data_IF_594434525136
#
_entry.id   IF_594434525136
#
_cell.length_a   1.000
_cell.length_b   1.000
_cell.length_c   1.000
_cell.angle_alpha   90.00
_cell.angle_beta   90.00
_cell.angle_gamma   90.00
#
_symmetry.space_group_name_H-M   'P 1'
#
loop_
_entity.id
_entity.type
_entity.pdbx_description
1 polymer ?
#
# COMPACT_ATOMS: atom_id res chain seq x y z
N UNK A 1 12.66 -18.40 -10.30
CA UNK A 1 13.16 -17.57 -9.77
C UNK A 1 12.02 -16.03 -10.67
N UNK A 2 11.12 -15.59 -9.97
CA UNK A 2 10.78 -14.36 -10.63
C UNK A 2 11.25 -13.16 -10.97
N UNK A 3 11.02 -12.50 -12.61
CA UNK A 3 11.84 -11.76 -12.71
C UNK A 3 11.57 -10.20 -11.50
N UNK A 4 12.36 -9.74 -11.12
CA UNK A 4 12.32 -8.45 -10.73
C UNK A 4 10.86 -7.60 -10.93
N UNK A 5 9.98 -7.47 -10.07
CA UNK A 5 8.52 -6.91 -10.52
C UNK A 5 8.79 -5.24 -10.48
N UNK A 6 9.76 -4.59 -10.04
CA UNK A 6 10.32 -3.22 -10.26
C UNK A 6 10.65 -2.58 -11.30
N UNK A 7 11.32 -3.50 -12.18
CA UNK A 7 11.73 -3.36 -13.32
C UNK A 7 10.73 -3.59 -14.85
N UNK A 8 9.20 -4.10 -14.64
CA UNK A 8 8.26 -4.23 -15.47
C UNK A 8 7.98 -3.17 -16.02
N UNK A 9 8.04 -2.80 -17.16
CA UNK A 9 7.12 -1.55 -17.29
C UNK A 9 5.77 -1.86 -18.47
N UNK A 10 5.73 -0.82 -17.88
CA UNK A 10 4.01 -0.36 -18.66
C UNK A 10 4.21 1.39 -19.53
N UNK A 11 3.58 1.00 -20.31
CA UNK A 11 3.65 2.40 -21.12
C UNK A 11 4.95 2.95 -21.10
N UNK A 12 6.53 2.35 -20.97
CA UNK A 12 7.41 2.75 -21.37
C UNK A 12 8.16 3.11 -19.56
N UNK A 13 7.48 3.06 -18.61
CA UNK A 13 7.21 3.29 -17.08
C UNK A 13 7.75 2.35 -16.67
N UNK A 14 8.70 2.15 -15.80
CA UNK A 14 8.23 1.00 -14.43
C UNK A 14 7.27 1.08 -13.60
N UNK A 15 6.99 -0.09 -13.17
CA UNK A 15 5.89 -0.21 -11.85
C UNK A 15 6.53 0.65 -10.99
N UNK A 16 7.79 0.58 -10.35
CA UNK A 16 8.26 1.80 -9.83
C UNK A 16 8.29 2.69 -9.55
N UNK A 17 8.32 3.35 -10.81
CA UNK A 17 8.45 4.89 -11.08
C UNK A 17 7.23 5.44 -11.06
N UNK A 18 6.25 4.27 -11.87
CA UNK A 18 4.25 4.54 -11.17
C UNK A 18 4.27 4.92 -10.13
N UNK A 19 4.58 4.12 -8.94
CA UNK A 19 4.20 3.71 -7.53
C UNK A 19 5.23 5.45 -6.93
N UNK A 20 6.19 5.96 -7.47
CA UNK A 20 6.92 6.96 -6.33
C UNK A 20 6.16 8.02 -6.70
N UNK A 21 5.58 8.07 -8.59
CA UNK A 21 5.30 9.52 -8.78
C UNK A 21 3.44 9.93 -8.18
N UNK A 22 2.75 8.24 -8.02
CA UNK A 22 1.59 9.11 -6.92
C UNK A 22 1.90 9.30 -5.52
N UNK A 23 2.59 8.46 -4.95
CA UNK A 23 3.43 9.18 -3.75
C UNK A 23 3.45 10.02 -3.43
N UNK A 24 4.61 11.06 -4.75
CA UNK A 24 5.11 12.33 -5.04
C UNK A 24 3.78 13.38 -4.97
N UNK A 25 2.92 13.14 -5.56
CA UNK A 25 2.21 13.59 -5.59
C UNK A 25 0.95 13.75 -4.21
N UNK A 26 1.26 13.48 -3.31
CA UNK A 26 0.69 13.20 -2.03
C UNK A 26 1.14 14.20 -1.29
N UNK A 27 0.65 15.74 -0.65
CA UNK A 27 0.95 16.39 0.49
C UNK A 27 1.79 15.38 1.75
N UNK A 28 2.88 14.78 1.56
CA UNK A 28 3.64 14.34 2.60
C UNK A 28 4.71 15.10 2.99
N UNK A 29 5.06 15.01 4.48
CA UNK A 29 6.11 15.65 5.13
C UNK A 29 7.19 15.10 4.35
N UNK A 30 7.36 13.53 3.76
CA UNK A 30 8.56 13.57 3.56
C UNK A 30 8.45 12.85 2.66
N UNK A 31 9.93 12.63 1.87
CA UNK A 31 9.56 12.01 0.75
C UNK A 31 9.21 10.12 0.54
N UNK A 32 8.49 9.63 -0.41
CA UNK A 32 8.58 8.56 -0.65
C UNK A 32 10.18 8.14 -0.50
N UNK A 33 9.63 6.26 0.36
CA UNK A 33 11.02 5.21 0.47
C UNK A 33 10.48 4.51 -0.18
N UNK A 34 11.44 3.39 -1.18
CA UNK A 34 11.54 1.92 -1.18
C UNK A 34 11.82 1.26 0.05
N UNK A 35 11.23 -0.13 0.18
CA UNK A 35 11.50 -0.89 1.26
C UNK A 35 11.94 -2.13 0.50
N UNK A 36 12.84 -2.64 1.30
CA UNK A 36 13.39 -4.13 0.54
C UNK A 36 13.63 -4.04 -0.70
N UNK A 37 14.85 -5.01 -1.38
CA UNK A 37 16.10 -4.84 -2.58
C UNK A 37 16.89 -4.34 -2.24
N UNK A 38 17.88 -3.91 -3.56
CA UNK A 38 19.18 -3.85 -3.25
C UNK A 38 19.17 -2.42 -2.99
N UNK A 39 21.22 -2.10 -2.41
CA UNK A 39 21.34 -1.20 -1.08
C UNK A 39 21.18 0.07 -1.91
N UNK A 40 20.59 0.38 -3.22
CA UNK A 40 20.82 1.81 -3.65
C UNK A 40 19.71 2.73 -3.48
N UNK A 41 19.43 2.75 -1.89
CA UNK A 41 18.38 3.77 -1.05
C UNK A 41 17.51 3.07 -1.01
N UNK A 42 17.32 2.61 -0.76
CA UNK A 42 16.17 1.56 0.02
C UNK A 42 16.23 1.53 1.37
N UNK A 43 15.05 1.29 1.82
CA UNK A 43 15.50 1.24 3.77
C UNK A 43 15.81 -0.73 3.85
N UNK A 44 16.55 -1.07 4.60
CA UNK A 44 16.77 -2.68 4.65
C UNK A 44 16.15 -3.23 5.35
N UNK A 45 15.57 -4.63 5.10
CA UNK A 45 14.58 -5.14 5.87
C UNK A 45 15.42 -5.52 7.33
N UNK A 46 14.84 -5.52 8.33
CA UNK A 46 15.86 -5.57 10.11
C UNK A 46 15.31 -6.99 9.84
N UNK A 47 14.29 -8.14 9.49
CA UNK A 47 14.39 -9.72 9.50
C UNK A 47 14.55 -9.99 7.63
N UNK A 48 15.74 -9.79 7.16
CA UNK A 48 15.66 -10.27 5.97
C UNK A 48 14.88 -11.72 5.72
N UNK A 49 14.33 -11.92 4.74
CA UNK A 49 13.55 -13.60 4.28
C UNK A 49 12.24 -13.77 5.21
N UNK A 50 11.73 -12.67 6.23
CA UNK A 50 10.67 -12.48 7.04
C UNK A 50 9.32 -12.33 5.91
N UNK A 51 9.42 -11.66 5.00
CA UNK A 51 8.08 -11.37 3.72
C UNK A 51 8.10 -9.82 3.97
N UNK A 52 6.59 -9.71 3.46
CA UNK A 52 6.31 -8.35 3.56
C UNK A 52 6.12 -7.37 4.85
N UNK A 53 6.04 -8.20 5.97
CA UNK A 53 5.55 -7.60 7.57
C UNK A 53 7.13 -7.40 8.09
N UNK A 54 8.30 -7.66 7.10
CA UNK A 54 9.55 -7.05 7.75
C UNK A 54 9.69 -5.96 7.17
N UNK A 55 9.50 -5.84 5.95
CA UNK A 55 9.36 -4.38 4.85
C UNK A 55 8.70 -3.17 5.68
N UNK A 56 7.33 -3.40 5.97
CA UNK A 56 6.10 -2.74 6.79
C UNK A 56 7.21 -2.17 8.15
N UNK A 57 7.71 -2.81 9.16
CA UNK A 57 8.60 -2.78 10.54
C UNK A 57 9.46 -1.96 9.64
N UNK A 58 10.31 -1.93 8.88
CA UNK A 58 11.64 -1.49 8.36
C UNK A 58 11.40 -0.10 8.18
N UNK A 59 9.92 0.26 7.06
CA UNK A 59 9.57 1.55 7.20
C UNK A 59 9.08 2.58 7.83
N UNK A 60 8.27 1.24 9.15
CA UNK A 60 7.66 2.44 10.43
C UNK A 60 8.92 2.77 11.15
N UNK A 61 10.02 1.66 11.61
CA UNK A 61 11.35 1.97 12.21
C UNK A 61 12.39 3.14 11.59
N UNK A 62 12.21 3.04 10.49
CA UNK A 62 13.10 4.51 9.80
C UNK A 62 11.99 6.10 9.32
N UNK A 63 10.82 6.00 9.70
CA UNK A 63 10.50 6.63 9.48
C UNK A 63 9.92 8.12 10.72
N UNK A 64 9.90 9.37 10.61
CA UNK A 64 9.90 10.29 11.76
C UNK A 64 8.69 10.24 11.82
N UNK A 65 8.01 10.16 10.48
CA UNK A 65 6.17 10.61 10.76
C UNK A 65 5.17 9.61 11.88
N UNK A 66 4.14 10.25 11.95
CA UNK A 66 3.47 9.68 12.86
C UNK A 66 2.37 8.26 11.80
N UNK A 67 1.89 8.95 10.58
CA UNK A 67 1.41 8.65 9.85
C UNK A 67 1.99 7.86 8.72
N UNK A 68 1.91 6.55 7.89
CA UNK A 68 2.70 6.28 7.17
C UNK A 68 1.52 5.50 5.83
N UNK A 69 1.81 6.03 4.59
CA UNK A 69 1.26 5.66 3.52
C UNK A 69 1.82 4.18 3.01
N UNK A 70 1.65 2.85 2.87
CA UNK A 70 1.94 2.07 2.13
C UNK A 70 1.11 1.40 0.90
N UNK A 71 2.50 1.27 -0.38
CA UNK A 71 1.72 1.22 -1.40
C UNK A 71 2.58 0.03 -2.29
N UNK A 72 2.50 -0.92 -2.22
CA UNK A 72 2.82 -1.99 -3.14
C UNK A 72 2.74 -1.34 -4.89
N UNK A 73 4.14 -1.98 -5.24
CA UNK A 73 4.55 -1.42 -6.74
C UNK A 73 3.42 -2.38 -8.03
N UNK A 74 3.24 -3.47 -7.73
CA UNK A 74 2.24 -3.97 -8.27
C UNK A 74 1.03 -3.52 -8.53
N UNK A 75 0.53 -2.33 -8.34
CA UNK A 75 -0.92 -2.01 -7.97
C UNK A 75 -1.05 -0.23 -8.90
N UNK A 76 -0.45 -0.91 -10.61
CA UNK A 76 0.02 0.46 -11.15
C UNK A 76 -1.47 1.71 -11.70
N UNK A 77 -2.68 0.44 -11.17
CA UNK A 77 -3.82 1.47 -11.35
C UNK A 77 -4.94 1.78 -10.33
N UNK A 78 -3.96 1.90 -9.04
CA UNK A 78 -4.67 2.33 -8.05
C UNK A 78 -4.48 4.03 -8.28
N UNK A 79 -5.45 4.72 -8.21
CA UNK A 79 -5.34 6.10 -8.00
C UNK A 79 -4.45 7.01 -6.86
N UNK A 80 -4.07 7.73 -7.24
CA UNK A 80 -3.02 8.67 -6.16
C UNK A 80 -4.42 9.56 -5.27
N UNK A 81 -5.57 9.66 -6.07
CA UNK A 81 -6.34 10.00 -5.10
C UNK A 81 -6.68 9.77 -3.71
N UNK A 82 -7.23 7.90 -4.34
CA UNK A 82 -7.76 7.39 -3.37
C UNK A 82 -6.42 7.34 -2.12
N UNK A 83 -5.38 7.10 -2.55
CA UNK A 83 -4.09 7.15 -1.51
C UNK A 83 -4.73 7.92 -0.46
N UNK A 84 -4.55 9.47 -1.24
CA UNK A 84 -4.95 11.01 -0.34
C UNK A 84 -6.31 10.40 0.53
N UNK A 85 -7.40 10.11 0.32
CA UNK A 85 -8.75 9.98 0.31
C UNK A 85 -8.31 8.95 1.61
N UNK A 86 -7.53 7.62 1.49
CA UNK A 86 -6.95 7.36 2.60
C UNK A 86 -6.71 7.43 3.92
N UNK A 87 -5.90 8.58 3.63
CA UNK A 87 -5.11 9.19 4.19
C UNK A 87 -5.35 10.15 5.37
N UNK A 88 -6.96 10.94 4.45
CA UNK A 88 -7.42 11.75 5.28
C UNK A 88 -8.56 11.19 5.97
N UNK A 89 -8.71 9.52 6.02
CA UNK A 89 -9.50 8.58 6.46
C UNK A 89 -9.25 8.16 7.51
N UNK A 90 -7.28 7.71 7.59
CA UNK A 90 -6.84 7.46 9.13
C UNK A 90 -7.10 8.69 9.51
N UNK A 91 -6.66 10.10 9.54
CA UNK A 91 -6.73 11.00 10.05
C UNK A 91 -7.77 11.77 10.91
N UNK A 92 -9.20 10.98 10.25
CA UNK A 92 -10.34 11.34 10.72
C UNK A 92 -10.68 9.85 12.08
N UNK A 93 -10.30 8.67 11.01
CA UNK A 93 -10.74 7.83 12.25
C UNK A 93 -9.89 8.12 13.45
N UNK A 94 -8.54 7.99 13.38
CA UNK A 94 -7.49 8.10 14.39
C UNK A 94 -6.98 6.52 14.85
N UNK A 95 -7.89 5.53 13.79
CA UNK A 95 -7.27 4.30 13.75
C UNK A 95 -5.86 4.11 13.30
N UNK A 96 -4.77 3.40 14.25
CA UNK A 96 -3.49 3.06 14.11
C UNK A 96 -3.37 2.39 12.65
N UNK A 97 -4.36 1.41 12.11
CA UNK A 97 -4.07 0.56 10.98
C UNK A 97 -5.80 1.18 10.33
N UNK A 98 -5.62 1.90 8.98
CA UNK A 98 -6.43 1.92 8.33
C UNK A 98 -6.35 1.03 7.27
N UNK A 99 -7.09 0.54 6.19
CA UNK A 99 -6.56 -0.67 5.03
C UNK A 99 -8.08 -0.96 4.66
N UNK A 100 -8.09 -0.74 3.06
CA UNK A 100 -9.22 -0.85 2.27
C UNK A 100 -9.37 -2.71 2.17
N UNK A 101 -10.64 -2.97 1.70
CA UNK A 101 -10.39 -4.46 1.47
C UNK A 101 -12.01 -4.60 0.10
N UNK A 102 -11.08 -5.32 -0.59
CA UNK A 102 -12.03 -5.54 -2.33
C UNK A 102 -12.41 -7.02 -2.25
N UNK A 103 -13.92 -7.66 -2.58
CA UNK A 103 -14.37 -8.44 -2.87
C UNK A 103 -13.91 -9.21 -1.63
N UNK A 104 -14.09 -8.84 -0.26
CA UNK A 104 -13.76 -9.48 0.95
C UNK A 104 -12.44 -9.52 1.19
N UNK A 105 -11.18 -9.43 0.36
CA UNK A 105 -10.04 -9.38 0.90
C UNK A 105 -9.26 -8.20 1.22
N UNK A 106 -8.90 -8.40 2.60
CA UNK A 106 -8.27 -6.81 2.89
C UNK A 106 -7.06 -6.72 2.21
N UNK A 107 -6.54 -5.06 1.78
CA UNK A 107 -5.49 -5.30 1.15
C UNK A 107 -4.11 -4.82 2.33
N UNK A 108 -3.31 -5.04 2.88
CA UNK A 108 -2.99 -4.67 4.27
C UNK A 108 -1.42 -4.12 3.73
N UNK A 109 -0.74 -3.85 2.23
CA UNK A 109 0.08 -3.72 1.61
C UNK A 109 -0.33 -2.45 0.96
N UNK A 110 -1.49 -1.81 0.70
CA UNK A 110 -2.15 -0.76 0.24
C UNK A 110 -2.67 -0.01 1.67
N UNK A 111 -2.10 0.63 2.64
CA UNK A 111 -2.35 0.63 4.04
C UNK A 111 -1.77 1.72 4.04
N UNK A 112 -2.79 2.95 5.65
CA UNK A 112 -2.38 3.85 6.24
C UNK A 112 -1.52 3.37 7.71
N UNK A 113 -0.62 3.18 7.84
CA UNK A 113 -0.31 2.77 9.50
C UNK A 113 -0.07 4.09 10.15
N UNK A 114 -0.22 4.11 11.63
CA UNK A 114 0.66 4.46 12.13
C UNK A 114 1.84 3.86 13.00
N UNK A 115 2.69 4.65 13.57
CA UNK A 115 4.18 4.40 13.63
C UNK A 115 3.96 3.88 15.27
N UNK A 116 2.98 3.80 15.57
CA UNK A 116 2.57 3.40 17.07
C UNK A 116 2.28 1.98 16.81
N UNK A 117 2.13 1.23 15.76
CA UNK A 117 1.89 -0.34 16.13
C UNK A 117 3.48 -0.99 15.73
N UNK A 118 4.53 -0.11 15.66
CA UNK A 118 5.64 -0.57 15.36
C UNK A 118 6.17 -1.92 16.18
N UNK A 119 6.15 -1.75 17.91
CA UNK A 119 6.75 -2.27 18.83
C UNK A 119 5.61 -3.77 19.02
N UNK A 120 4.50 -3.91 18.30
CA UNK A 120 3.56 -4.90 18.11
C UNK A 120 4.04 -5.97 16.89
N UNK A 121 4.53 -5.32 15.58
CA UNK A 121 4.95 -6.04 14.61
C UNK A 121 6.28 -6.21 14.75
N UNK A 122 7.25 -5.85 15.74
CA UNK A 122 8.89 -5.97 15.98
C UNK A 122 8.41 -7.62 16.98
N UNK A 123 7.32 -7.56 17.86
CA UNK A 123 7.03 -8.57 18.67
C UNK A 123 6.57 -9.96 17.60
N UNK A 124 5.66 -9.55 16.94
CA UNK A 124 5.06 -10.58 15.89
C UNK A 124 6.16 -11.11 15.54
N UNK A 125 7.00 -10.76 14.62
CA UNK A 125 8.26 -10.92 13.83
C UNK A 125 9.28 -12.24 14.86
N UNK A 126 9.41 -11.20 15.72
CA UNK A 126 10.25 -12.29 16.61
C UNK A 126 9.83 -13.55 17.11
N UNK A 127 8.39 -13.52 17.18
CA UNK A 127 7.45 -14.76 18.20
C UNK A 127 7.31 -15.42 16.14
N UNK A 128 7.90 -15.35 15.48
CA UNK A 128 7.63 -15.99 14.06
C UNK A 128 6.78 -15.99 12.55
N UNK A 129 6.02 -15.40 13.67
CA UNK A 129 4.20 -14.61 12.88
C UNK A 129 4.78 -14.09 11.45
N UNK A 130 5.40 -14.07 10.58
CA UNK A 130 5.40 -13.25 9.00
C UNK A 130 4.24 -12.69 8.18
N UNK A 131 3.28 -13.45 8.32
CA UNK A 131 2.29 -13.26 7.98
C UNK A 131 1.51 -11.49 7.93
N UNK A 132 1.00 -11.01 7.26
CA UNK A 132 0.77 -9.40 7.25
C UNK A 132 -0.59 -9.40 8.41
N UNK A 133 -1.43 -9.64 7.81
CA UNK A 133 -2.61 -9.21 8.22
C UNK A 133 -3.01 -10.12 10.10
N UNK A 134 -2.13 -11.06 10.61
CA UNK A 134 -1.99 -11.69 11.54
C UNK A 134 -0.71 -10.44 12.48
N UNK A 135 0.21 -10.44 11.86
CA UNK A 135 1.20 -9.56 12.22
C UNK A 135 0.72 -7.89 12.92
N UNK A 136 -0.21 -7.23 11.63
CA UNK A 136 -0.71 -5.92 11.95
C UNK A 136 -1.73 -5.78 12.88
N UNK A 137 -2.49 -7.29 13.31
CA UNK A 137 -3.59 -7.44 13.72
C UNK A 137 -3.50 -7.50 15.15
N UNK A 138 -1.86 -7.89 15.63
CA UNK A 138 -1.56 -8.35 16.81
C UNK A 138 -1.28 -6.89 17.67
N UNK A 139 -1.21 -5.53 17.18
CA UNK A 139 -1.33 -4.27 17.47
C UNK A 139 -2.76 -3.71 18.18
N UNK A 140 -4.08 -4.27 17.44
CA UNK A 140 -5.36 -4.23 17.66
C UNK A 140 -5.45 -5.09 19.28
N UNK A 141 -6.07 -3.54 19.68
CA UNK A 141 -6.08 -3.28 21.65
C UNK A 141 -7.76 -3.32 21.37
N UNK A 142 -8.04 -2.72 20.99
CA UNK A 142 -9.79 -2.12 20.67
C UNK A 142 -10.76 -2.04 19.24
N UNK A 143 -11.17 -2.66 19.07
CA UNK A 143 -12.13 -2.56 17.89
C UNK A 143 -11.73 -1.40 16.61
N UNK A 144 -11.83 0.05 17.53
CA UNK A 144 -11.63 1.08 16.82
C UNK A 144 -9.97 1.18 16.34
N UNK A 145 -8.93 0.45 17.09
CA UNK A 145 -7.77 0.35 16.21
C UNK A 145 -7.68 0.26 14.73
N UNK A 146 -8.53 -0.66 14.24
CA UNK A 146 -8.52 -1.20 13.03
C UNK A 146 -9.94 -0.91 12.17
N UNK A 147 -9.42 0.03 11.21
CA UNK A 147 -10.33 0.53 10.44
C UNK A 147 -10.29 -0.08 9.13
N UNK A 148 -10.98 -1.47 9.08
CA UNK A 148 -11.10 -2.21 7.61
C UNK A 148 -12.13 -1.36 6.60
N UNK A 149 -12.14 -1.10 5.76
CA UNK A 149 -13.57 -0.57 5.22
C UNK A 149 -13.76 -1.49 3.84
N UNK A 150 -14.90 -1.85 3.26
CA UNK A 150 -15.01 -2.34 1.94
C UNK A 150 -15.11 -0.71 0.74
N UNK A 151 -14.19 -0.96 0.42
CA UNK A 151 -14.26 -0.28 -0.92
C UNK A 151 -15.50 0.18 -1.96
N UNK A 152 -15.61 -1.09 -2.57
CA UNK A 152 -17.39 -1.14 -3.24
C UNK A 152 -18.28 -0.54 -2.28
N UNK A 153 -18.93 -0.38 -1.17
CA UNK A 153 -19.30 0.12 -0.33
C UNK A 153 -19.48 1.46 0.05
N UNK A 154 -17.90 1.96 0.00
CA UNK A 154 -17.89 3.13 0.09
C UNK A 154 -17.82 4.10 -0.91
N UNK A 155 -17.55 3.31 -2.06
CA UNK A 155 -17.51 4.19 -3.64
C UNK A 155 -19.00 4.05 -3.83
N UNK A 156 -20.12 3.20 -3.56
CA UNK A 156 -21.50 3.48 -3.94
C UNK A 156 -22.11 4.43 -2.69
N UNK A 157 -21.66 4.66 -1.40
CA UNK A 157 -22.12 5.73 -0.72
C UNK A 157 -21.39 7.02 -0.77
N UNK A 158 -20.30 7.41 -1.47
CA UNK A 158 -19.83 8.51 -2.29
C UNK A 158 -19.33 8.30 -3.40
N UNK A 159 -19.79 8.85 -4.34
CA UNK A 159 -19.49 8.65 -5.74
C UNK A 159 -18.54 9.70 -6.31
N UNK A 160 -18.09 10.61 -5.50
CA UNK A 160 -17.04 11.07 -5.58
C UNK A 160 -15.75 10.67 -5.62
N UNK A 161 -15.48 9.28 -4.63
CA UNK A 161 -14.78 8.28 -5.19
C UNK A 161 -14.69 7.88 -6.60
N UNK A 162 -15.65 7.36 -7.24
CA UNK A 162 -15.43 7.02 -8.63
C UNK A 162 -14.95 8.28 -9.93
N UNK A 163 -15.16 9.33 -9.18
CA UNK A 163 -14.04 10.23 -10.09
C UNK A 163 -12.56 10.44 -10.36
N UNK A 164 -12.20 9.45 -9.34
CA UNK A 164 -10.37 9.32 -9.29
C UNK A 164 -10.08 8.47 -9.80
N UNK A 165 -11.15 8.15 -11.13
CA UNK A 165 -10.74 7.27 -12.27
C UNK A 165 -11.47 6.57 -12.96
N UNK A 166 -11.66 6.38 -14.28
CA UNK A 166 -12.63 5.95 -14.98
C UNK A 166 -12.27 4.37 -14.87
N UNK A 167 -11.69 3.95 -14.68
CA UNK A 167 -11.76 2.60 -14.13
C UNK A 167 -12.63 2.30 -13.04
N UNK A 168 -13.60 1.04 -12.99
CA UNK A 168 -14.42 0.50 -11.82
C UNK A 168 -13.26 0.30 -10.52
N UNK A 169 -13.87 0.02 -9.69
CA UNK A 169 -12.57 -0.09 -8.08
C UNK A 169 -12.03 -1.25 -8.36
N UNK A 170 -12.56 -2.31 -8.50
CA UNK A 170 -12.00 -3.65 -8.28
C UNK A 170 -10.56 -3.65 -9.29
N UNK A 171 -10.74 -2.96 -10.81
CA UNK A 171 -9.11 -2.74 -11.43
C UNK A 171 -8.52 -2.05 -10.79
N UNK A 172 -8.54 -1.14 -9.86
CA UNK A 172 -7.67 -0.42 -8.96
C UNK A 172 -6.23 -1.03 -8.22
N UNK A 173 -7.10 -2.07 -7.53
CA UNK A 173 -6.31 -3.80 -6.86
C UNK A 173 -5.75 -4.86 -8.00
N UNK A 174 -5.54 -4.42 -9.26
CA UNK A 174 -5.05 -5.58 -9.97
C UNK A 174 -3.54 -5.47 -9.83
N UNK A 175 -3.13 -6.67 -9.41
CA UNK A 175 -1.79 -6.76 -9.33
C UNK A 175 -1.15 -7.29 -10.43
N UNK A 176 0.20 -6.70 -10.86
CA UNK A 176 0.34 -6.80 -12.12
C UNK A 176 1.91 -7.55 -11.78
N UNK A 177 1.72 -9.03 -11.73
CA UNK A 177 2.77 -10.00 -11.51
C UNK A 177 3.48 -10.61 -12.95
N UNK A 178 2.98 -10.68 -14.25
CA UNK A 178 3.29 -11.15 -15.25
C UNK A 178 3.30 -9.98 -16.47
N UNK A 179 4.17 -10.75 -17.50
CA UNK A 179 4.26 -9.60 -18.71
C UNK A 179 2.21 -9.58 -19.65
N UNK A 180 1.46 -10.56 -19.53
CA UNK A 180 0.15 -10.56 -19.63
C UNK A 180 -0.91 -9.99 -18.75
N UNK A 181 -0.42 -9.38 -17.47
CA UNK A 181 -1.03 -8.87 -16.65
C UNK A 181 -0.69 -6.80 -17.58
N UNK A 182 0.25 -6.70 -18.05
CA UNK A 182 0.68 -5.31 -18.58
C UNK A 182 0.05 -4.76 -19.49
N UNK A 183 -1.17 -5.71 -20.85
CA UNK A 183 -1.60 -5.80 -21.83
C UNK A 183 -2.81 -4.49 -21.36
N UNK A 184 -3.33 -5.05 -20.50
CA UNK A 184 -4.32 -4.53 -20.01
C UNK A 184 -4.52 -3.22 -19.23
N UNK A 185 -3.31 -3.20 -18.62
CA UNK A 185 -3.04 -1.88 -17.77
C UNK A 185 -2.31 -0.98 -18.72
N UNK A 186 -1.85 -1.52 -20.01
CA UNK A 186 -1.17 0.05 -20.73
C UNK A 186 -2.36 0.33 -21.13
N UNK A 187 -3.76 -0.26 -21.75
CA UNK A 187 -4.72 0.23 -22.68
C UNK A 187 -5.69 1.22 -21.21
N UNK A 188 -5.36 0.83 -20.01
CA UNK A 188 -6.35 1.45 -18.96
C UNK A 188 -5.67 3.01 -18.78
N UNK A 189 -4.36 2.96 -18.87
CA UNK A 189 -3.56 3.82 -18.46
C UNK A 189 -3.43 5.10 -19.86
N UNK A 190 -3.49 4.75 -20.28
CA UNK A 190 -3.80 5.52 -21.87
C UNK A 190 -4.71 6.54 -21.90
N UNK A 191 -6.12 5.79 -21.37
CA UNK A 191 -7.18 6.66 -21.22
C UNK A 191 -7.17 7.35 -19.80
N UNK A 192 -6.25 7.21 -18.94
CA UNK A 192 -6.62 7.98 -18.05
C UNK A 192 -5.43 9.49 -17.48
N UNK A 193 -4.95 9.70 -18.58
CA UNK A 193 -4.36 11.13 -18.99
C UNK A 193 -5.25 11.71 -19.88
#
# INVERSE_FOLDING_TARGET
>A
MGRDKRSLRVAGRSLLEIALDKLRALPLAAAPRMVGGDPGGAVADLHPGCGPLSGIEAALAASAEPLNVFLPVDMPLLPANFLLWMLHRAQITGAPITLPKIGGDPQPLCAVYQKSILPAITASLLAGNYKVMPGVCSAVLQPQDLDVFDIESVAAADPDILSYSFLPVYRWFHNCNRPEDMEGVENALVFSQ
#
